data_IF_300467052544
#
_entry.id   IF_300467052544
#
_cell.length_a   1.000
_cell.length_b   1.000
_cell.length_c   1.000
_cell.angle_alpha   90.00
_cell.angle_beta   90.00
_cell.angle_gamma   90.00
#
_symmetry.space_group_name_H-M   'P 1'
#
loop_
_entity.id
_entity.type
_entity.pdbx_description
1 polymer ?
#
# COMPACT_ATOMS: atom_id res chain seq x y z
N UNK A 1 63.87 -13.21 35.52
CA UNK A 1 63.80 -14.24 36.07
C UNK A 1 61.97 -15.22 35.42
N UNK A 2 63.06 -15.76 34.41
CA UNK A 2 63.37 -17.14 34.37
C UNK A 2 61.75 -18.23 34.15
N UNK A 3 61.61 -18.45 33.05
CA UNK A 3 61.27 -19.68 32.54
C UNK A 3 60.41 -20.79 32.98
N UNK A 4 60.18 -21.88 32.33
CA UNK A 4 59.99 -22.42 31.30
C UNK A 4 58.82 -22.58 30.70
N UNK A 5 58.53 -23.62 29.16
CA UNK A 5 57.91 -24.71 28.67
C UNK A 5 58.99 -26.00 27.86
N UNK A 6 58.98 -26.71 27.33
CA UNK A 6 57.80 -27.64 27.19
C UNK A 6 58.34 -28.77 27.57
N UNK A 7 56.84 -30.45 27.73
CA UNK A 7 57.53 -31.44 27.25
C UNK A 7 56.56 -32.23 26.15
N UNK A 8 57.75 -33.13 25.49
CA UNK A 8 56.92 -34.01 24.38
C UNK A 8 57.51 -34.88 24.65
N UNK A 9 56.40 -35.83 24.10
CA UNK A 9 57.17 -37.29 23.88
C UNK A 9 55.29 -38.28 22.91
N UNK A 10 56.06 -38.40 21.85
CA UNK A 10 56.45 -39.66 21.30
C UNK A 10 54.97 -40.46 21.70
N UNK A 11 53.94 -41.32 20.70
CA UNK A 11 54.24 -41.78 19.56
C UNK A 11 53.16 -43.07 19.53
N UNK A 12 52.47 -43.37 18.47
CA UNK A 12 51.74 -44.82 17.99
C UNK A 12 51.20 -44.55 17.03
N UNK A 13 50.94 -45.10 15.98
CA UNK A 13 50.14 -45.88 15.27
C UNK A 13 49.37 -46.91 15.60
N UNK A 14 48.37 -47.03 15.55
CA UNK A 14 47.56 -48.24 14.88
C UNK A 14 46.68 -48.29 14.48
N UNK A 15 46.30 -48.72 13.03
CA UNK A 15 45.42 -48.90 12.09
C UNK A 15 44.72 -50.19 12.49
N UNK A 16 43.75 -49.81 12.04
CA UNK A 16 42.53 -50.81 12.73
C UNK A 16 41.04 -50.78 11.73
N UNK A 17 41.51 -51.12 10.15
CA UNK A 17 39.96 -51.75 9.65
C UNK A 17 38.65 -52.48 10.29
N UNK A 18 37.81 -51.21 10.42
CA UNK A 18 36.09 -51.45 10.89
C UNK A 18 35.61 -50.80 9.48
N UNK A 19 34.52 -52.11 9.01
CA UNK A 19 33.72 -51.67 7.93
C UNK A 19 32.35 -51.83 8.32
N UNK A 20 31.86 -50.36 8.48
CA UNK A 20 30.50 -49.79 8.80
C UNK A 20 29.92 -49.27 7.56
N UNK A 21 28.96 -49.97 7.08
CA UNK A 21 27.87 -49.77 6.05
C UNK A 21 26.70 -48.23 6.02
N UNK A 22 27.08 -47.93 5.08
CA UNK A 22 25.99 -46.52 4.88
C UNK A 22 24.52 -46.69 5.22
N UNK A 23 24.09 -45.57 6.55
CA UNK A 23 22.25 -45.89 6.83
C UNK A 23 21.98 -45.75 5.29
N UNK A 24 20.33 -46.50 5.38
CA UNK A 24 19.86 -46.57 4.42
C UNK A 24 18.77 -44.88 3.76
N UNK A 25 19.20 -44.41 2.58
CA UNK A 25 18.22 -43.17 2.05
C UNK A 25 16.71 -43.67 2.88
N UNK A 26 16.13 -42.66 3.52
CA UNK A 26 15.09 -41.92 3.32
C UNK A 26 14.65 -41.10 3.11
N UNK A 27 13.36 -40.75 2.65
CA UNK A 27 12.92 -39.23 2.33
C UNK A 27 12.85 -38.50 3.00
N UNK A 28 14.10 -37.94 2.93
CA UNK A 28 13.27 -36.18 4.06
C UNK A 28 13.09 -35.22 2.91
N UNK A 29 12.29 -34.77 1.86
CA UNK A 29 12.06 -33.37 0.91
C UNK A 29 12.49 -32.17 2.19
N UNK A 30 14.08 -31.81 1.57
CA UNK A 30 14.60 -30.58 2.49
C UNK A 30 13.89 -29.61 1.86
N UNK A 31 13.82 -28.47 2.83
CA UNK A 31 13.56 -27.64 2.58
C UNK A 31 14.27 -26.00 2.31
N UNK A 32 15.46 -26.65 1.49
CA UNK A 32 16.84 -26.40 0.79
C UNK A 32 16.20 -25.92 -0.55
N UNK A 33 15.45 -26.61 -1.28
CA UNK A 33 14.90 -26.38 -2.67
C UNK A 33 14.21 -25.14 -3.05
N UNK A 34 13.37 -24.06 -1.63
CA UNK A 34 12.96 -23.40 -1.97
C UNK A 34 14.20 -22.42 -1.99
N UNK A 35 14.87 -22.47 -1.19
CA UNK A 35 16.25 -21.58 -1.14
C UNK A 35 17.08 -21.50 -2.39
N UNK A 36 17.35 -22.41 -3.60
CA UNK A 36 18.03 -22.26 -4.61
C UNK A 36 17.19 -22.36 -6.05
N UNK A 37 16.16 -22.04 -5.38
CA UNK A 37 15.02 -21.34 -6.84
C UNK A 37 15.10 -19.59 -6.52
N UNK A 38 15.48 -18.77 -5.41
CA UNK A 38 15.69 -17.52 -5.59
C UNK A 38 17.22 -17.10 -6.06
N UNK A 39 18.18 -18.12 -6.54
CA UNK A 39 19.69 -18.31 -6.50
C UNK A 39 19.82 -18.18 -8.02
N UNK A 40 19.32 -19.36 -8.49
CA UNK A 40 19.53 -19.72 -10.41
C UNK A 40 18.42 -18.49 -10.75
N UNK A 41 19.43 -17.38 -11.72
CA UNK A 41 18.87 -16.21 -12.04
C UNK A 41 18.13 -16.67 -13.50
N UNK A 42 16.48 -17.21 -13.17
CA UNK A 42 15.59 -17.14 -14.04
C UNK A 42 15.10 -15.49 -14.38
N UNK A 43 14.24 -15.33 -15.57
CA UNK A 43 14.08 -14.13 -15.54
C UNK A 43 12.52 -13.76 -14.73
N UNK A 44 13.00 -12.28 -14.42
CA UNK A 44 12.52 -11.86 -12.64
C UNK A 44 11.04 -12.24 -12.52
N UNK A 45 11.08 -12.27 -10.87
CA UNK A 45 9.79 -12.31 -10.12
C UNK A 45 8.87 -11.40 -10.48
N UNK A 46 9.32 -10.09 -11.21
CA UNK A 46 8.19 -9.10 -12.02
C UNK A 46 7.21 -9.60 -12.66
N UNK A 47 7.44 -10.61 -14.12
CA UNK A 47 6.81 -11.12 -14.90
C UNK A 47 5.83 -12.05 -14.14
N UNK A 48 5.74 -12.59 -12.67
CA UNK A 48 4.28 -13.76 -12.37
C UNK A 48 3.70 -11.96 -11.66
N UNK A 49 4.01 -11.13 -11.00
CA UNK A 49 3.11 -10.04 -10.43
C UNK A 49 2.75 -9.36 -11.69
N UNK A 50 2.80 -8.69 -12.63
CA UNK A 50 2.23 -8.70 -14.05
C UNK A 50 0.77 -9.51 -14.01
N UNK A 51 1.43 -10.84 -14.30
CA UNK A 51 0.33 -11.88 -14.71
C UNK A 51 -0.92 -11.92 -13.27
N UNK A 52 -0.49 -11.84 -11.86
CA UNK A 52 -0.98 -11.65 -10.64
C UNK A 52 -1.97 -10.14 -10.60
N UNK A 53 -1.66 -8.92 -10.79
CA UNK A 53 -2.10 -8.19 -11.01
C UNK A 53 -3.24 -7.67 -12.22
N UNK A 54 -2.86 -8.38 -13.59
CA UNK A 54 -4.02 -8.67 -14.32
C UNK A 54 -5.07 -9.84 -13.62
N UNK A 55 -4.72 -10.82 -12.79
CA UNK A 55 -5.94 -11.58 -12.79
C UNK A 55 -6.45 -10.47 -11.62
N UNK A 56 -6.08 -10.01 -10.95
CA UNK A 56 -7.45 -9.05 -9.76
C UNK A 56 -7.78 -8.60 -10.58
N UNK A 57 -7.25 -7.94 -11.58
CA UNK A 57 -7.99 -6.52 -12.69
C UNK A 57 -9.43 -7.56 -13.22
N UNK A 58 -8.71 -8.91 -13.52
CA UNK A 58 -10.01 -9.38 -14.41
C UNK A 58 -10.98 -9.64 -13.36
N UNK A 59 -10.93 -10.22 -12.06
CA UNK A 59 -11.84 -10.72 -10.91
C UNK A 59 -13.01 -9.01 -10.32
N UNK A 60 -12.16 -7.76 -11.04
CA UNK A 60 -13.23 -6.60 -11.08
C UNK A 60 -13.74 -6.52 -11.96
N UNK A 61 -13.54 -7.00 -13.14
CA UNK A 61 -14.41 -6.86 -14.77
C UNK A 61 -15.75 -7.13 -14.22
N UNK A 62 -16.76 -8.11 -13.89
CA UNK A 62 -18.04 -8.26 -13.91
C UNK A 62 -18.56 -7.08 -13.51
N UNK A 63 -17.51 -6.16 -12.32
CA UNK A 63 -18.49 -5.17 -11.77
C UNK A 63 -18.12 -3.56 -12.02
N UNK A 64 -17.93 -3.65 -13.44
CA UNK A 64 -17.80 -2.53 -14.34
C UNK A 64 -18.71 -1.44 -13.93
N UNK A 65 -19.27 -1.31 -13.71
CA UNK A 65 -20.52 -0.53 -13.52
C UNK A 65 -20.41 0.40 -12.08
N UNK A 66 -20.22 -0.72 -10.80
CA UNK A 66 -19.51 0.18 -9.63
C UNK A 66 -18.26 1.02 -10.04
N UNK A 67 -17.19 0.33 -10.48
CA UNK A 67 -15.78 0.79 -10.68
C UNK A 67 -16.14 1.77 -12.04
N UNK A 68 -16.87 2.18 -12.68
CA UNK A 68 -17.34 3.71 -13.73
C UNK A 68 -17.92 4.68 -12.59
N UNK A 69 -18.53 4.46 -12.09
CA UNK A 69 -19.46 4.94 -10.75
C UNK A 69 -18.42 5.33 -10.00
N UNK A 70 -17.77 4.95 -9.35
CA UNK A 70 -16.26 5.40 -8.33
C UNK A 70 -15.61 5.97 -8.78
N UNK A 71 -14.70 5.76 -10.73
CA UNK A 71 -14.23 6.87 -11.07
C UNK A 71 -14.67 8.28 -11.44
N UNK A 72 -16.15 7.76 -11.83
CA UNK A 72 -16.89 9.23 -12.36
C UNK A 72 -16.77 10.22 -10.95
N UNK A 73 -17.13 9.40 -9.74
CA UNK A 73 -17.05 10.20 -8.27
C UNK A 73 -15.95 10.30 -8.35
N UNK A 74 -14.73 10.01 -8.40
CA UNK A 74 -12.90 9.94 -8.18
C UNK A 74 -13.21 11.61 -9.22
N UNK A 75 -13.61 11.52 -10.35
CA UNK A 75 -13.13 13.24 -11.30
C UNK A 75 -14.35 14.36 -10.76
N UNK A 76 -15.47 13.98 -10.12
CA UNK A 76 -15.59 14.77 -9.79
C UNK A 76 -15.18 15.67 -8.57
N UNK A 77 -14.87 14.27 -7.46
CA UNK A 77 -14.30 15.32 -6.18
C UNK A 77 -12.74 15.83 -6.87
N UNK A 78 -12.36 15.40 -7.66
CA UNK A 78 -10.70 15.44 -7.93
C UNK A 78 -11.20 16.96 -8.21
N UNK A 79 -11.93 17.51 -9.34
CA UNK A 79 -12.20 18.51 -9.83
C UNK A 79 -12.82 19.22 -9.09
N UNK A 80 -13.74 19.13 -8.35
CA UNK A 80 -14.85 19.95 -6.43
C UNK A 80 -12.83 20.73 -5.96
N UNK A 81 -12.06 19.38 -5.51
CA UNK A 81 -11.00 19.95 -4.84
C UNK A 81 -10.17 21.17 -5.64
N UNK A 82 -10.09 20.65 -6.54
CA UNK A 82 -9.26 21.58 -7.72
C UNK A 82 -9.99 22.95 -7.70
N UNK A 83 -11.16 22.95 -8.03
CA UNK A 83 -12.01 24.06 -8.16
C UNK A 83 -12.63 24.84 -6.58
N UNK A 84 -12.38 24.29 -5.62
CA UNK A 84 -11.88 24.76 -4.22
C UNK A 84 -10.73 25.51 -4.46
N UNK A 85 -9.34 24.67 -4.71
CA UNK A 85 -8.33 25.54 -4.56
C UNK A 85 -8.47 26.62 -5.69
N UNK A 86 -8.55 26.59 -6.55
CA UNK A 86 -8.45 27.72 -7.22
C UNK A 86 -9.46 29.26 -6.98
N UNK A 87 -10.70 28.92 -6.37
CA UNK A 87 -11.63 29.33 -5.81
C UNK A 87 -10.85 30.59 -4.50
N UNK A 88 -10.10 29.85 -3.36
CA UNK A 88 -9.82 30.59 -2.66
C UNK A 88 -8.79 31.64 -2.60
N UNK A 89 -8.00 31.97 -3.74
CA UNK A 89 -7.70 33.21 -3.77
C UNK A 89 -8.39 34.33 -4.12
N UNK A 90 -9.52 34.65 -5.26
CA UNK A 90 -10.53 35.38 -5.47
C UNK A 90 -11.33 35.42 -4.12
N UNK A 91 -11.63 34.34 -3.50
CA UNK A 91 -12.33 34.51 -2.05
C UNK A 91 -11.72 35.65 -0.73
N UNK A 92 -9.98 35.31 -0.52
CA UNK A 92 -9.40 36.47 -0.12
C UNK A 92 -9.44 37.81 -0.61
N UNK A 93 -9.39 37.56 -1.94
CA UNK A 93 -9.49 39.17 -2.53
C UNK A 93 -10.54 39.81 -2.61
N UNK A 94 -12.13 39.52 -2.22
CA UNK A 94 -13.19 39.72 -2.03
C UNK A 94 -13.36 40.24 -0.51
N UNK A 95 -12.95 39.28 0.09
CA UNK A 95 -12.63 39.99 1.63
C UNK A 95 -12.12 41.11 2.04
N UNK A 96 -10.63 41.01 1.35
CA UNK A 96 -9.94 42.00 1.51
C UNK A 96 -10.06 43.60 0.99
N UNK A 97 -10.72 43.28 -0.36
CA UNK A 97 -11.19 44.62 -1.10
C UNK A 97 -12.61 44.83 -0.07
N UNK A 98 -13.30 44.80 0.74
CA UNK A 98 -14.29 44.81 1.01
C UNK A 98 -15.84 44.34 0.53
N UNK A 99 -15.73 43.50 -0.13
CA UNK A 99 -16.69 43.32 -1.05
C UNK A 99 -17.13 43.76 -2.56
N UNK A 100 -16.02 44.23 -3.02
CA UNK A 100 -15.71 44.62 -4.07
C UNK A 100 -14.91 43.19 -4.92
N UNK A 101 -15.35 42.35 -5.94
CA UNK A 101 -15.41 41.46 -6.59
C UNK A 101 -15.01 42.72 -8.33
N UNK A 102 -13.69 42.59 -8.40
CA UNK A 102 -13.84 43.24 -9.78
C UNK A 102 -14.28 41.96 -10.76
N UNK A 103 -14.90 42.12 -11.62
CA UNK A 103 -15.25 41.57 -12.44
C UNK A 103 -13.93 40.99 -13.63
N UNK A 104 -12.97 41.25 -13.52
CA UNK A 104 -11.77 40.76 -14.03
C UNK A 104 -11.28 39.22 -12.87
N UNK A 105 -11.12 39.58 -11.80
CA UNK A 105 -10.83 38.49 -11.14
C UNK A 105 -12.00 37.94 -11.21
N UNK A 106 -13.00 38.04 -11.25
CA UNK A 106 -14.49 36.52 -11.43
C UNK A 106 -14.12 35.96 -12.44
N UNK A 107 -13.72 36.78 -13.71
CA UNK A 107 -13.63 36.04 -14.68
C UNK A 107 -12.06 35.69 -15.02
N UNK A 108 -11.00 36.08 -14.26
CA UNK A 108 -9.84 34.80 -14.29
C UNK A 108 -10.08 33.95 -13.57
N UNK A 109 -11.02 33.59 -12.05
CA UNK A 109 -11.46 32.62 -11.36
C UNK A 109 -12.21 31.50 -12.19
N UNK A 110 -12.98 32.04 -13.12
CA UNK A 110 -13.86 31.33 -13.63
C UNK A 110 -13.63 31.46 -15.10
N UNK A 111 -13.05 31.04 -15.73
CA UNK A 111 -12.34 31.17 -17.46
C UNK A 111 -14.23 30.58 -18.10
N UNK A 112 -14.52 29.52 -17.95
CA UNK A 112 -15.21 28.67 -18.03
C UNK A 112 -16.78 29.17 -18.42
N UNK A 113 -17.20 29.94 -17.27
CA UNK A 113 -18.35 30.66 -16.63
C UNK A 113 -18.41 32.20 -17.74
N UNK A 114 -19.11 32.46 -18.74
CA UNK A 114 -19.60 34.05 -18.91
C UNK A 114 -20.22 34.75 -17.95
N UNK A 115 -19.24 35.10 -17.36
CA UNK A 115 -19.67 36.38 -16.38
C UNK A 115 -20.23 37.25 -17.10
N UNK A 116 -21.62 38.30 -17.21
CA UNK A 116 -21.41 39.50 -17.15
C UNK A 116 -20.36 40.64 -16.75
N UNK A 117 -20.57 41.59 -17.30
CA UNK A 117 -19.25 42.49 -17.77
C UNK A 117 -19.22 43.48 -15.85
N UNK A 118 -20.44 43.37 -15.72
CA UNK A 118 -20.51 43.63 -13.69
C UNK A 118 -21.90 42.81 -13.19
N UNK A 119 -21.52 42.36 -12.40
CA UNK A 119 -22.09 41.90 -11.63
C UNK A 119 -22.57 42.77 -10.41
N UNK A 120 -23.65 43.16 -9.86
CA UNK A 120 -23.70 44.20 -8.92
C UNK A 120 -23.27 43.65 -7.58
N UNK A 121 -22.95 44.25 -6.61
CA UNK A 121 -22.13 43.68 -5.44
C UNK A 121 -22.99 42.96 -4.57
N UNK A 122 -24.43 43.31 -4.42
CA UNK A 122 -25.02 42.50 -3.68
C UNK A 122 -25.49 41.21 -4.44
N UNK A 123 -25.37 41.06 -5.29
CA UNK A 123 -25.86 39.92 -6.05
C UNK A 123 -24.47 38.81 -6.26
N UNK A 124 -23.00 39.37 -6.01
CA UNK A 124 -21.65 38.56 -5.86
C UNK A 124 -21.34 38.86 -4.18
N UNK A 125 -21.68 39.36 -3.53
CA UNK A 125 -21.97 38.69 -2.14
C UNK A 125 -23.38 38.03 -1.35
N UNK A 126 -24.71 37.52 -2.07
CA UNK A 126 -24.99 36.25 -2.33
C UNK A 126 -24.83 35.40 -2.63
N UNK A 127 -24.02 34.96 -4.02
CA UNK A 127 -23.82 33.92 -4.85
C UNK A 127 -22.31 33.31 -4.39
N UNK A 128 -21.51 33.72 -4.11
CA UNK A 128 -20.29 33.35 -3.25
C UNK A 128 -20.48 32.93 -1.93
N UNK A 129 -21.30 32.53 -0.79
CA UNK A 129 -21.44 31.48 -0.22
C UNK A 129 -22.01 30.67 -0.53
N UNK A 130 -23.14 30.82 -1.38
CA UNK A 130 -23.93 29.77 -2.05
C UNK A 130 -23.31 29.15 -2.98
N UNK A 131 -21.83 29.39 -4.15
CA UNK A 131 -21.12 28.96 -4.89
C UNK A 131 -20.09 28.00 -3.68
N UNK A 132 -19.18 28.37 -2.62
CA UNK A 132 -18.32 27.95 -2.20
C UNK A 132 -19.30 26.32 -1.16
N UNK A 133 -20.66 26.72 -0.73
CA UNK A 133 -21.68 25.53 -0.40
C UNK A 133 -21.67 24.11 -1.50
N UNK A 134 -22.10 25.07 -2.63
CA UNK A 134 -22.68 24.33 -3.54
C UNK A 134 -21.43 23.28 -3.98
N UNK A 135 -20.08 23.78 -3.90
CA UNK A 135 -18.88 23.09 -4.29
C UNK A 135 -18.30 22.46 -3.18
N UNK A 136 -18.58 22.73 -1.63
CA UNK A 136 -18.37 21.77 -0.78
C UNK A 136 -19.43 20.89 -0.62
N UNK A 137 -20.80 20.87 -1.08
CA UNK A 137 -21.43 19.89 -1.31
C UNK A 137 -21.47 19.08 -2.42
N UNK A 138 -20.79 19.13 -3.32
CA UNK A 138 -20.33 18.35 -4.46
C UNK A 138 -19.18 17.55 -4.41
N UNK A 139 -18.24 17.98 -3.43
CA UNK A 139 -17.18 17.41 -2.81
C UNK A 139 -17.46 16.48 -1.75
N UNK A 140 -18.80 16.84 -1.32
CA UNK A 140 -18.87 15.54 0.17
C UNK A 140 -19.51 14.66 -0.89
N UNK A 141 -20.78 15.15 -1.63
CA UNK A 141 -21.78 13.79 -2.18
C UNK A 141 -20.20 12.99 -3.43
N UNK A 142 -19.59 13.65 -3.99
CA UNK A 142 -18.82 13.01 -4.39
C UNK A 142 -17.67 11.65 -3.82
N UNK A 143 -17.20 12.37 -2.59
CA UNK A 143 -16.35 11.49 -1.70
C UNK A 143 -17.31 10.79 -1.46
N UNK A 144 -18.52 10.70 -1.10
CA UNK A 144 -19.51 9.62 -0.46
C UNK A 144 -19.87 8.17 -1.61
N UNK A 145 -19.91 9.32 -2.89
CA UNK A 145 -20.38 8.40 -4.04
C UNK A 145 -19.14 7.44 -4.23
N UNK A 146 -17.69 8.08 -4.24
CA UNK A 146 -16.46 7.21 -4.59
C UNK A 146 -16.26 6.08 -3.66
N UNK A 147 -16.79 6.33 -2.06
CA UNK A 147 -15.92 5.66 -1.01
C UNK A 147 -17.34 4.70 -0.77
N UNK A 148 -18.78 4.88 -1.03
CA UNK A 148 -19.57 3.59 -1.30
C UNK A 148 -19.85 2.69 -2.16
N UNK A 149 -19.13 3.31 -3.56
CA UNK A 149 -18.95 2.53 -4.80
C UNK A 149 -17.69 1.69 -4.65
N UNK A 150 -16.58 2.01 -3.75
CA UNK A 150 -15.64 1.16 -4.26
C UNK A 150 -15.19 0.39 -3.03
N UNK A 151 -16.33 0.74 -1.55
CA UNK A 151 -16.67 -0.42 -0.37
C UNK A 151 -17.54 -1.32 -1.01
N UNK A 152 -18.33 -1.45 -1.96
CA UNK A 152 -19.27 -2.03 -2.83
C UNK A 152 -18.29 -2.85 -3.43
N UNK A 153 -17.90 -2.44 -4.71
CA UNK A 153 -16.89 -3.25 -5.47
C UNK A 153 -15.98 -4.28 -4.41
N UNK A 154 -15.42 -3.58 -3.12
CA UNK A 154 -14.59 -4.43 -2.72
C UNK A 154 -15.34 -5.64 -2.20
N UNK A 155 -16.24 -5.32 -1.48
CA UNK A 155 -17.44 -6.22 -0.55
C UNK A 155 -17.95 -7.35 -2.13
N UNK A 156 -18.45 -7.01 -3.47
CA UNK A 156 -18.57 -7.97 -4.32
C UNK A 156 -17.26 -8.86 -4.87
N UNK A 157 -16.34 -8.46 -4.99
CA UNK A 157 -15.13 -9.23 -5.40
C UNK A 157 -15.14 -10.31 -4.63
N UNK A 158 -14.87 -9.88 -3.41
CA UNK A 158 -14.60 -10.87 -2.25
C UNK A 158 -15.74 -11.57 -1.90
N UNK A 159 -16.96 -11.50 -2.20
CA UNK A 159 -17.62 -12.35 -2.14
C UNK A 159 -17.75 -13.48 -3.65
N UNK A 160 -17.29 -13.19 -4.83
CA UNK A 160 -17.26 -13.95 -5.79
C UNK A 160 -16.30 -14.63 -5.86
N UNK A 161 -15.01 -14.58 -5.05
CA UNK A 161 -13.64 -14.97 -4.49
C UNK A 161 -13.74 -15.97 -3.52
N UNK A 162 -15.27 -15.97 -2.62
CA UNK A 162 -15.15 -16.79 -1.61
C UNK A 162 -16.15 -17.85 -2.30
N UNK A 163 -17.15 -17.51 -3.28
CA UNK A 163 -17.84 -18.42 -3.95
C UNK A 163 -17.38 -19.14 -4.77
N UNK A 164 -16.06 -18.65 -5.63
CA UNK A 164 -15.36 -19.40 -6.42
C UNK A 164 -14.55 -20.68 -5.70
N UNK A 165 -13.66 -20.13 -4.12
CA UNK A 165 -13.08 -20.96 -4.06
C UNK A 165 -13.99 -21.85 -2.93
N UNK A 166 -15.21 -21.83 -2.38
CA UNK A 166 -16.36 -22.64 -1.90
C UNK A 166 -16.18 -24.01 -2.79
N UNK A 167 -16.97 -23.45 -4.41
CA UNK A 167 -17.14 -24.43 -5.31
C UNK A 167 -15.56 -25.28 -5.61
N UNK A 168 -14.44 -24.64 -5.66
CA UNK A 168 -13.64 -25.57 -6.24
C UNK A 168 -13.08 -26.32 -4.81
N UNK A 169 -13.41 -26.16 -4.05
CA UNK A 169 -12.88 -27.01 -2.49
C UNK A 169 -14.01 -28.11 -2.37
N UNK A 170 -15.29 -27.69 -2.84
CA UNK A 170 -15.87 -29.18 -3.35
C UNK A 170 -15.49 -30.07 -4.50
N UNK A 171 -14.94 -29.67 -5.74
CA UNK A 171 -14.85 -29.96 -6.41
C UNK A 171 -13.55 -31.02 -6.21
N UNK A 172 -12.26 -30.29 -5.88
CA UNK A 172 -10.93 -30.89 -5.25
C UNK A 172 -10.82 -32.60 -4.79
N UNK A 173 -10.24 -33.21 -5.46
CA UNK A 173 -10.07 -34.34 -5.03
C UNK A 173 -9.49 -34.69 -3.53
N UNK A 174 -9.67 -35.88 -2.83
CA UNK A 174 -9.26 -36.09 -1.31
C UNK A 174 -8.37 -36.06 -1.14
N UNK A 175 -7.52 -36.96 -2.22
CA UNK A 175 -6.08 -36.23 -2.18
C UNK A 175 -5.31 -34.58 -2.34
N UNK A 176 -6.24 -34.00 -2.52
CA UNK A 176 -5.73 -32.45 -2.14
C UNK A 176 -6.17 -31.88 -0.46
N UNK A 177 -6.82 -32.58 -0.14
CA UNK A 177 -7.37 -32.71 1.59
C UNK A 177 -6.04 -33.35 2.43
N UNK A 178 -5.52 -34.70 1.66
CA UNK A 178 -4.26 -35.16 2.39
C UNK A 178 -3.30 -34.54 2.61
N UNK A 179 -2.80 -33.62 1.57
CA UNK A 179 -1.67 -33.02 1.39
C UNK A 179 -1.68 -31.48 2.27
N UNK A 180 -2.97 -31.09 2.34
CA UNK A 180 -3.50 -29.60 2.75
C UNK A 180 -3.93 -29.28 4.26
N UNK A 181 -3.26 -28.88 5.36
CA UNK A 181 -3.45 -28.65 6.44
C UNK A 181 -5.07 -27.72 6.19
N UNK A 182 -6.37 -28.35 7.21
CA UNK A 182 -7.64 -27.54 7.28
C UNK A 182 -7.68 -26.10 7.84
N UNK A 183 -6.45 -25.73 8.94
CA UNK A 183 -6.19 -24.26 9.36
C UNK A 183 -5.50 -23.27 8.21
N UNK A 184 -5.06 -23.73 6.93
CA UNK A 184 -4.23 -22.97 5.98
C UNK A 184 -5.49 -22.93 4.95
N UNK A 185 -6.25 -23.80 4.40
CA UNK A 185 -7.40 -23.58 3.84
C UNK A 185 -8.48 -22.31 4.28
N UNK A 186 -8.51 -22.65 5.88
CA UNK A 186 -9.49 -21.50 6.65
C UNK A 186 -8.71 -20.13 6.63
N UNK A 187 -7.79 -20.25 6.68
CA UNK A 187 -6.56 -19.04 6.59
C UNK A 187 -7.38 -18.04 5.41
N UNK A 188 -7.25 -18.84 3.99
CA UNK A 188 -7.22 -18.90 2.66
C UNK A 188 -8.53 -18.02 2.40
N UNK A 189 -9.49 -18.60 2.85
CA UNK A 189 -10.79 -18.16 2.80
C UNK A 189 -11.59 -16.61 4.15
N UNK A 190 -10.56 -17.06 5.23
CA UNK A 190 -10.66 -15.90 5.75
C UNK A 190 -9.49 -14.35 5.60
N UNK A 191 -8.20 -14.60 5.78
CA UNK A 191 -7.47 -13.48 6.03
C UNK A 191 -6.72 -13.07 4.46
N UNK A 192 -6.65 -14.02 3.61
CA UNK A 192 -6.26 -14.48 2.16
C UNK A 192 -7.28 -13.15 1.65
N UNK A 193 -8.57 -13.28 1.74
CA UNK A 193 -9.36 -12.65 0.63
C UNK A 193 -9.75 -11.50 1.53
N UNK A 194 -9.68 -11.23 2.77
CA UNK A 194 -9.66 -10.09 3.47
C UNK A 194 -8.61 -9.11 2.99
N UNK A 195 -7.33 -9.75 2.57
CA UNK A 195 -6.32 -8.54 2.34
C UNK A 195 -6.14 -8.55 1.38
N UNK A 196 -7.19 -9.75 -0.21
CA UNK A 196 -7.60 -9.03 -1.50
C UNK A 196 -8.55 -7.65 -1.19
N UNK A 197 -9.81 -7.75 -0.82
CA UNK A 197 -10.82 -6.77 -0.38
C UNK A 197 -9.72 -5.37 -0.04
N UNK A 198 -9.08 -5.74 1.33
CA UNK A 198 -8.05 -3.99 1.33
C UNK A 198 -7.31 -3.56 0.34
N UNK A 199 -7.06 -4.68 -0.54
CA UNK A 199 -5.82 -4.00 -1.47
C UNK A 199 -6.90 -3.26 -2.66
N UNK A 200 -7.88 -3.77 -3.09
CA UNK A 200 -9.40 -3.31 -3.75
C UNK A 200 -10.00 -2.11 -3.44
N UNK A 201 -10.11 -2.29 -2.03
CA UNK A 201 -10.92 -0.98 -1.55
C UNK A 201 -9.97 -0.39 -1.32
N UNK A 202 -9.25 -0.20 -0.97
CA UNK A 202 -8.34 0.98 -0.02
C UNK A 202 -7.16 1.43 -1.04
N UNK A 203 -6.48 0.66 -1.22
CA UNK A 203 -5.27 -0.06 -2.35
C UNK A 203 -4.98 0.83 -4.09
N UNK A 204 -6.55 -0.27 -4.49
CA UNK A 204 -6.90 0.68 -5.90
C UNK A 204 -7.70 2.20 -6.18
N UNK A 205 -8.26 2.14 -4.85
CA UNK A 205 -8.99 3.79 -4.85
C UNK A 205 -8.12 4.91 -4.83
N UNK A 206 -6.84 4.77 -3.35
CA UNK A 206 -5.67 5.75 -2.94
C UNK A 206 -5.41 5.85 -4.42
N UNK A 207 -4.75 4.71 -4.89
CA UNK A 207 -3.94 5.20 -6.81
C UNK A 207 -4.61 5.56 -7.25
N UNK A 208 -6.06 5.60 -7.61
CA UNK A 208 -6.60 6.04 -8.60
C UNK A 208 -7.54 7.65 -8.07
N UNK A 209 -7.89 7.82 -7.12
CA UNK A 209 -8.14 9.42 -6.34
C UNK A 209 -7.13 9.94 -5.59
N UNK A 210 -6.31 9.74 -5.43
CA UNK A 210 -5.03 10.86 -5.17
C UNK A 210 -4.28 10.97 -6.29
N UNK A 211 -3.96 9.64 -7.12
CA UNK A 211 -3.19 10.50 -8.50
C UNK A 211 -4.25 11.13 -9.49
N UNK A 212 -5.40 11.05 -9.54
CA UNK A 212 -6.12 11.87 -10.32
C UNK A 212 -6.38 13.17 -9.44
N UNK A 213 -6.44 13.30 -8.05
CA UNK A 213 -6.30 14.37 -7.25
C UNK A 213 -5.02 15.10 -8.33
N UNK A 214 -3.81 14.85 -7.89
CA UNK A 214 -2.09 15.40 -7.96
C UNK A 214 -2.41 15.71 -9.81
N UNK A 215 -3.16 15.22 -10.15
CA UNK A 215 -3.09 15.32 -11.47
C UNK A 215 -4.05 16.95 -11.96
N UNK A 216 -4.83 16.66 -11.07
CA UNK A 216 -6.09 17.99 -11.25
C UNK A 216 -5.14 19.29 -10.93
N UNK A 217 -4.26 18.83 -9.25
CA UNK A 217 -3.87 19.81 -8.66
C UNK A 217 -2.41 20.55 -9.57
N UNK A 218 -2.04 19.54 -9.86
CA UNK A 218 -1.06 20.10 -11.14
C UNK A 218 -1.63 21.03 -12.11
N UNK A 219 -2.65 20.33 -12.95
CA UNK A 219 -3.13 21.06 -13.98
C UNK A 219 -4.03 22.80 -13.48
N UNK A 220 -4.32 23.06 -12.04
CA UNK A 220 -5.19 24.37 -11.34
C UNK A 220 -3.45 24.46 -11.33
N UNK A 221 -2.53 24.48 -10.91
CA UNK A 221 -1.06 25.05 -10.75
C UNK A 221 -0.37 25.77 -11.98
N UNK A 222 -0.79 25.20 -13.13
CA UNK A 222 0.07 25.71 -14.55
C UNK A 222 -1.09 26.94 -14.84
N UNK A 223 -2.57 26.04 -14.54
CA UNK A 223 -3.47 27.23 -15.15
C UNK A 223 -3.14 29.04 -14.32
N UNK A 224 -3.17 28.56 -13.13
CA UNK A 224 -3.11 29.78 -12.64
C UNK A 224 -1.63 30.64 -12.85
N UNK A 225 -0.18 30.29 -12.90
CA UNK A 225 0.63 30.66 -13.42
C UNK A 225 2.09 29.66 -13.78
N UNK A 226 1.92 29.60 -14.95
CA UNK A 226 3.26 29.05 -15.44
C UNK A 226 4.22 28.80 -14.90
N UNK A 227 4.64 30.32 -14.17
CA UNK A 227 6.31 30.44 -13.27
C UNK A 227 6.07 29.74 -12.15
N UNK A 228 4.84 29.71 -11.46
CA UNK A 228 4.81 28.79 -9.82
C UNK A 228 4.40 27.90 -10.33
N UNK A 229 3.90 27.03 -11.65
CA UNK A 229 3.85 25.92 -12.13
C UNK A 229 5.31 24.88 -12.17
N UNK A 230 6.37 26.05 -12.59
CA UNK A 230 7.49 25.36 -12.75
C UNK A 230 8.01 25.35 -11.19
N UNK A 231 7.75 26.15 -10.35
CA UNK A 231 8.36 25.50 -8.72
C UNK A 231 7.64 24.47 -8.40
N UNK A 232 6.04 23.98 -8.44
CA UNK A 232 5.70 22.70 -8.43
C UNK A 232 6.22 21.43 -8.84
N UNK A 233 6.22 21.99 -10.47
CA UNK A 233 6.78 20.93 -11.02
C UNK A 233 8.40 20.19 -10.50
N UNK A 234 9.16 21.18 -9.78
CA UNK A 234 10.48 20.58 -9.09
C UNK A 234 9.92 20.05 -7.79
N UNK A 235 9.16 21.05 -6.96
CA UNK A 235 8.85 20.40 -5.62
C UNK A 235 8.30 18.96 -5.97
N UNK A 236 7.55 18.25 -6.79
CA UNK A 236 6.64 17.28 -7.19
C UNK A 236 7.78 16.13 -6.92
N UNK A 237 8.72 16.21 -8.10
CA UNK A 237 9.70 14.97 -7.72
C UNK A 237 11.22 15.05 -6.49
N UNK A 238 11.00 16.13 -5.80
CA UNK A 238 11.74 16.16 -4.96
C UNK A 238 11.23 16.16 -3.68
N UNK A 239 9.57 15.66 -3.43
CA UNK A 239 8.65 15.10 -2.85
C UNK A 239 8.97 13.48 -2.73
N UNK A 240 8.65 13.17 -4.06
CA UNK A 240 8.40 11.85 -4.91
C UNK A 240 9.42 10.92 -4.41
N UNK A 241 10.70 11.33 -4.44
CA UNK A 241 12.08 10.73 -4.07
C UNK A 241 12.06 10.39 -3.13
N UNK A 242 12.33 10.98 -1.75
CA UNK A 242 11.67 10.30 -0.41
C UNK A 242 10.91 9.12 -0.30
N UNK A 243 9.56 9.83 -0.99
CA UNK A 243 8.65 8.54 -0.69
C UNK A 243 8.48 7.11 -1.46
N UNK A 244 9.35 7.16 -2.35
CA UNK A 244 9.48 5.67 -2.74
C UNK A 244 11.01 4.91 -2.19
N UNK A 245 11.94 5.94 -1.63
CA UNK A 245 12.98 5.59 -0.86
C UNK A 245 12.32 5.43 0.62
N UNK A 246 11.35 5.67 1.26
CA UNK A 246 10.74 5.07 2.54
C UNK A 246 9.83 3.66 1.93
N UNK A 247 9.20 3.87 1.30
CA UNK A 247 8.49 2.54 1.03
C UNK A 247 9.53 1.52 1.02
N UNK A 248 10.66 1.91 0.25
CA UNK A 248 11.78 0.42 -0.36
C UNK A 248 12.01 0.13 0.88
N UNK A 249 12.51 1.25 1.25
CA UNK A 249 13.35 0.91 2.97
C UNK A 249 12.18 0.18 4.32
N UNK A 250 11.17 0.92 4.29
CA UNK A 250 9.73 -0.22 5.20
C UNK A 250 9.44 -1.47 4.48
N UNK A 251 9.66 -1.71 3.21
CA UNK A 251 9.56 -2.75 2.81
C UNK A 251 10.59 -4.14 2.99
N UNK A 252 12.09 -3.78 3.66
CA UNK A 252 12.88 -4.02 3.70
C UNK A 252 12.71 -4.37 4.99
N UNK A 253 12.59 -3.80 5.89
CA UNK A 253 12.30 -3.93 7.51
C UNK A 253 10.80 -4.83 7.68
N UNK A 254 10.11 -4.71 7.15
CA UNK A 254 8.91 -5.70 7.33
C UNK A 254 9.40 -6.83 7.05
N UNK A 255 9.89 -7.21 5.77
CA UNK A 255 10.48 -8.27 5.14
C UNK A 255 11.50 -9.48 6.41
N UNK A 256 12.07 -8.39 6.83
CA UNK A 256 12.97 -8.90 8.00
C UNK A 256 12.50 -8.78 9.29
N UNK A 257 11.10 -8.41 9.88
CA UNK A 257 10.35 -8.47 11.02
C UNK A 257 9.41 -9.37 10.54
N UNK A 258 9.00 -10.38 9.09
CA UNK A 258 8.53 -11.44 8.92
C UNK A 258 9.31 -12.57 9.37
N UNK A 259 10.64 -12.49 9.04
CA UNK A 259 11.51 -14.14 9.31
C UNK A 259 11.60 -14.10 10.50
N UNK A 260 11.52 -12.83 11.64
CA UNK A 260 12.17 -13.21 12.91
C UNK A 260 10.84 -13.84 13.83
N UNK A 261 9.55 -13.17 13.21
CA UNK A 261 8.72 -13.62 14.28
C UNK A 261 8.30 -15.07 14.02
N UNK A 262 8.88 -15.48 12.66
CA UNK A 262 9.02 -17.32 11.69
C UNK A 262 9.58 -17.78 13.02
N UNK A 263 10.79 -17.30 13.33
CA UNK A 263 11.98 -17.86 14.07
C UNK A 263 11.66 -17.98 15.25
N UNK A 264 10.52 -16.86 16.05
CA UNK A 264 10.06 -17.00 16.92
C UNK A 264 8.66 -18.07 16.95
N UNK A 265 7.92 -18.28 16.21
CA UNK A 265 7.21 -19.39 16.21
C UNK A 265 7.86 -20.87 16.12
N UNK A 266 9.04 -20.99 15.64
CA UNK A 266 9.55 -22.33 15.19
C UNK A 266 10.02 -22.40 17.17
N UNK A 267 10.76 -21.70 17.03
CA UNK A 267 10.82 -21.77 18.70
C UNK A 267 10.39 -22.30 19.45
N UNK A 268 8.86 -21.84 19.99
CA UNK A 268 7.94 -22.01 20.50
C UNK A 268 7.30 -23.18 20.32
N UNK A 269 7.05 -23.64 19.27
CA UNK A 269 6.82 -25.24 18.52
C UNK A 269 7.88 -26.02 19.15
N UNK A 270 9.35 -25.51 18.69
CA UNK A 270 10.11 -26.73 19.28
C UNK A 270 9.81 -26.54 21.11
N UNK A 271 9.62 -25.96 21.84
CA UNK A 271 9.90 -26.21 22.89
C UNK A 271 8.13 -26.31 23.61
N UNK A 272 7.27 -27.09 23.09
CA UNK A 272 6.12 -27.01 23.38
C UNK A 272 5.97 -28.43 23.02
N UNK A 273 6.51 -28.92 22.06
CA UNK A 273 6.84 -30.60 21.36
C UNK A 273 7.70 -31.17 22.60
N UNK A 274 8.81 -29.90 22.69
CA UNK A 274 9.82 -30.95 23.89
C UNK A 274 9.57 -30.72 25.11
N UNK A 275 8.10 -30.63 25.59
CA UNK A 275 8.31 -29.59 27.28
C UNK A 275 8.79 -30.31 28.08
N UNK A 276 8.40 -31.90 27.53
CA UNK A 276 9.13 -32.33 28.32
C UNK A 276 10.44 -33.06 29.09
N UNK A 277 11.27 -32.90 27.67
CA UNK A 277 12.57 -32.74 27.76
C UNK A 277 13.00 -31.62 28.66
N UNK A 278 12.44 -30.33 28.19
CA UNK A 278 12.71 -29.13 28.95
C UNK A 278 12.87 -29.44 30.10
N UNK A 279 11.65 -29.90 30.90
CA UNK A 279 11.14 -29.75 31.99
C UNK A 279 12.27 -30.97 32.83
N UNK A 280 12.06 -31.90 32.18
CA UNK A 280 12.86 -33.20 32.82
C UNK A 280 14.78 -33.19 33.24
N UNK A 281 15.06 -32.07 32.37
CA UNK A 281 16.45 -31.57 32.27
C UNK A 281 16.89 -30.33 33.17
N UNK A 282 15.11 -29.47 33.44
CA UNK A 282 15.37 -28.85 33.84
C UNK A 282 15.94 -26.98 33.22
N UNK A 283 15.43 -27.18 32.12
CA UNK A 283 16.23 -26.44 30.91
C UNK A 283 15.51 -25.14 30.46
N UNK A 284 14.46 -24.60 31.44
CA UNK A 284 13.45 -23.67 31.33
C UNK A 284 14.28 -22.45 30.89
N UNK A 285 15.12 -22.39 31.93
CA UNK A 285 15.86 -20.63 31.98
C UNK A 285 16.57 -20.55 30.49
N UNK A 286 17.02 -21.54 30.10
CA UNK A 286 18.16 -21.86 28.84
C UNK A 286 16.74 -21.58 27.74
N UNK A 287 15.63 -22.00 27.42
CA UNK A 287 14.51 -21.62 26.35
C UNK A 287 14.14 -20.42 26.57
N UNK A 288 14.15 -19.65 27.70
CA UNK A 288 13.61 -18.47 28.19
C UNK A 288 14.65 -17.46 27.56
N UNK A 289 15.78 -17.93 27.85
CA UNK A 289 16.51 -16.79 27.49
C UNK A 289 17.08 -17.14 25.81
N UNK A 290 16.51 -18.09 24.94
CA UNK A 290 17.22 -17.99 23.82
C UNK A 290 15.82 -17.44 22.84
N UNK A 291 14.35 -17.41 23.76
CA UNK A 291 13.31 -16.80 23.04
C UNK A 291 13.46 -15.39 23.13
N UNK A 292 14.21 -14.98 24.20
CA UNK A 292 13.79 -13.75 24.96
C UNK A 292 14.93 -12.62 23.66
N UNK A 293 16.60 -13.67 23.66
CA UNK A 293 17.11 -13.15 22.34
C UNK A 293 16.81 -13.06 21.15
N UNK A 294 15.78 -13.56 20.88
CA UNK A 294 15.48 -13.82 19.86
C UNK A 294 13.94 -12.56 19.63
N UNK A 295 13.56 -12.55 20.58
CA UNK A 295 12.41 -11.36 20.69
C UNK A 295 12.99 -9.91 20.62
N UNK A 296 14.16 -9.92 21.41
CA UNK A 296 15.27 -8.22 21.24
C UNK A 296 15.35 -7.89 20.14
N UNK A 297 15.86 -9.45 19.21
CA UNK A 297 16.22 -9.01 17.81
C UNK A 297 15.00 -8.18 16.53
N UNK A 298 13.42 -9.24 17.52
CA UNK A 298 12.60 -8.48 16.30
C UNK A 298 11.86 -7.06 17.08
N UNK A 299 11.97 -6.81 18.63
CA UNK A 299 11.92 -5.77 18.60
C UNK A 299 12.99 -4.57 18.49
N UNK A 300 14.07 -4.81 18.07
CA UNK A 300 15.21 -4.35 17.25
C UNK A 300 14.85 -3.43 15.92
N UNK A 301 14.04 -4.72 15.28
CA UNK A 301 13.51 -4.13 13.99
C UNK A 301 12.39 -3.43 14.21
N UNK A 302 11.35 -3.73 15.08
CA UNK A 302 10.19 -2.94 15.31
C UNK A 302 10.55 -1.25 15.26
N UNK A 303 11.79 -1.48 15.98
CA UNK A 303 11.57 0.07 16.52
C UNK A 303 12.55 0.81 15.76
N UNK A 304 13.18 0.12 14.20
CA UNK A 304 14.01 0.66 13.32
C UNK A 304 12.48 0.73 12.20
N UNK A 305 11.66 0.06 12.18
CA UNK A 305 10.10 0.32 11.31
C UNK A 305 9.17 1.64 11.95
N UNK A 306 9.33 1.86 13.30
CA UNK A 306 8.82 2.97 13.92
C UNK A 306 9.59 4.18 14.04
N UNK A 307 10.14 4.30 14.24
CA UNK A 307 11.30 5.21 13.87
C UNK A 307 11.09 5.61 12.09
N UNK A 308 11.45 4.89 11.25
CA UNK A 308 11.19 5.35 9.43
C UNK A 308 9.91 5.79 8.95
N UNK A 309 8.84 5.53 10.10
CA UNK A 309 7.27 5.44 9.87
C UNK A 309 7.18 7.07 10.49
N UNK A 310 7.99 7.39 11.78
CA UNK A 310 7.34 8.15 12.44
C UNK A 310 8.44 9.57 11.94
N UNK A 311 9.13 9.40 11.07
CA UNK A 311 10.49 10.71 10.51
C UNK A 311 9.77 10.72 9.24
N UNK A 312 8.45 9.97 8.51
CA UNK A 312 8.06 10.17 7.35
C UNK A 312 7.14 11.09 7.21
N UNK A 313 5.96 11.43 7.94
CA UNK A 313 5.53 12.52 8.31
C UNK A 313 5.50 14.04 8.48
N UNK A 314 6.66 14.23 9.18
CA UNK A 314 7.65 15.72 9.23
C UNK A 314 8.67 15.55 8.40
N UNK A 315 9.11 14.32 7.51
CA UNK A 315 9.70 15.07 6.57
C UNK A 315 8.75 15.59 5.77
N UNK A 316 7.32 14.61 5.57
CA UNK A 316 6.72 15.72 4.07
C UNK A 316 5.95 17.28 4.57
N UNK A 317 5.87 17.27 5.77
CA UNK A 317 6.04 18.41 6.36
C UNK A 317 6.46 19.78 6.11
N UNK A 318 8.03 18.96 6.71
CA UNK A 318 9.05 19.98 6.33
C UNK A 318 9.49 20.13 4.59
N UNK A 319 8.76 19.36 3.71
CA UNK A 319 9.38 19.33 2.00
C UNK A 319 7.98 20.43 2.00
N UNK A 320 6.69 20.61 2.33
CA UNK A 320 5.36 21.33 2.06
C UNK A 320 6.50 23.09 2.49
N UNK A 321 6.39 22.88 3.80
CA UNK A 321 6.73 23.99 4.03
C UNK A 321 7.96 25.45 3.45
N UNK A 322 9.14 24.25 2.73
CA UNK A 322 9.88 24.48 2.25
C UNK A 322 8.81 25.06 0.63
N UNK A 323 8.24 24.58 0.28
CA UNK A 323 7.96 24.62 -1.36
C UNK A 323 6.61 26.20 -0.80
N UNK A 324 6.23 26.30 0.39
CA UNK A 324 5.09 27.02 0.53
C UNK A 324 6.26 28.47 0.85
N UNK A 325 7.41 28.31 1.42
CA UNK A 325 8.65 29.23 1.58
C UNK A 325 9.11 29.96 0.05
N UNK A 326 9.52 28.88 -0.05
CA UNK A 326 10.21 29.27 -1.50
C UNK A 326 9.18 29.64 -2.43
N UNK A 327 7.64 29.63 -2.56
CA UNK A 327 6.67 29.88 -3.44
C UNK A 327 6.45 31.45 -2.98
N UNK A 328 6.28 31.72 -1.80
CA UNK A 328 6.00 33.45 -1.10
C UNK A 328 7.18 34.37 -1.68
N UNK A 329 8.75 33.94 -1.50
CA UNK A 329 9.53 34.31 -1.62
C UNK A 329 9.67 34.88 -3.38
N UNK A 330 9.34 33.88 -3.80
CA UNK A 330 8.97 34.02 -5.36
C UNK A 330 7.86 35.13 -5.48
N UNK A 331 6.57 34.40 -5.04
CA UNK A 331 5.19 35.56 -5.60
C UNK A 331 5.49 37.32 -5.22
N UNK A 332 6.34 37.16 -3.95
CA UNK A 332 6.61 38.74 -3.03
C UNK A 332 7.46 39.55 -4.49
N UNK A 333 7.98 38.70 -5.12
CA UNK A 333 9.22 39.77 -6.10
C UNK A 333 7.83 39.51 -7.48
N UNK A 334 7.20 38.71 -7.72
CA UNK A 334 6.30 38.74 -9.24
C UNK A 334 5.16 40.10 -8.96
N UNK A 335 4.49 39.78 -7.86
CA UNK A 335 3.90 40.46 -7.01
C UNK A 335 4.04 42.15 -7.27
N UNK A 336 4.85 42.20 -6.55
CA UNK A 336 5.64 43.54 -6.42
C UNK A 336 6.31 43.69 -8.02
N UNK A 337 6.34 43.28 -9.20
CA UNK A 337 6.87 44.08 -10.40
C UNK A 337 5.51 44.07 -11.39
N UNK A 338 4.21 43.74 -10.84
CA UNK A 338 2.76 43.88 -11.15
C UNK A 338 3.06 42.54 -11.90
N UNK A 339 3.69 41.52 -11.98
CA UNK A 339 3.67 40.64 -12.96
C UNK A 339 2.98 39.05 -12.85
N UNK A 340 2.53 39.28 -11.42
CA UNK A 340 1.54 37.92 -10.83
C UNK A 340 0.06 38.89 -9.60
N UNK A 341 -1.14 38.32 -10.13
CA UNK A 341 -2.05 38.79 -9.34
C UNK A 341 -1.72 38.01 -7.99
N UNK A 342 -1.85 39.06 -6.65
CA UNK A 342 -1.89 38.52 -5.07
C UNK A 342 -2.96 37.28 -5.37
N UNK A 343 -4.18 37.15 -5.44
CA UNK A 343 -5.18 36.05 -5.61
C UNK A 343 -4.55 34.77 -6.02
N UNK A 344 -4.14 34.94 -7.20
CA UNK A 344 -3.26 34.03 -7.44
C UNK A 344 -2.09 32.89 -6.88
N UNK A 345 -1.53 33.98 -5.83
CA UNK A 345 -0.47 32.98 -5.04
C UNK A 345 -1.49 32.73 -4.34
N UNK A 346 -2.56 32.87 -3.93
CA UNK A 346 -3.48 32.65 -2.20
C UNK A 346 -3.87 30.96 -3.25
N UNK A 347 -4.63 31.19 -4.16
CA UNK A 347 -4.51 29.72 -4.69
C UNK A 347 -3.96 28.68 -4.80
N UNK A 348 -2.29 29.42 -4.91
CA UNK A 348 -1.48 28.53 -5.52
C UNK A 348 -0.59 27.86 -4.44
N UNK A 349 -1.04 28.54 -2.82
CA UNK A 349 -0.59 27.88 -1.57
C UNK A 349 -1.66 27.02 -1.24
N UNK A 350 -2.92 27.08 -1.86
CA UNK A 350 -4.12 26.60 -0.90
C UNK A 350 -3.75 25.15 -1.81
N UNK A 351 -3.45 25.17 -3.37
CA UNK A 351 -2.80 24.21 -3.93
C UNK A 351 -1.96 22.84 -3.16
N UNK A 352 -0.39 24.02 -2.83
CA UNK A 352 0.55 23.25 -2.04
C UNK A 352 -0.22 22.54 -0.61
N UNK A 353 -1.20 22.79 -0.10
CA UNK A 353 -1.32 22.56 1.05
C UNK A 353 -2.49 21.51 0.52
N UNK A 354 -3.33 21.35 -0.06
CA UNK A 354 -4.49 20.29 -0.86
C UNK A 354 -3.47 18.89 -1.50
N UNK A 355 -2.40 19.50 -2.25
CA UNK A 355 -1.52 18.38 -2.89
C UNK A 355 -0.85 17.74 -1.54
N UNK A 356 -1.00 17.77 -0.54
CA UNK A 356 -0.21 17.29 0.95
C UNK A 356 -0.48 15.91 1.15
N UNK A 357 -2.06 15.98 1.37
CA UNK A 357 -2.88 15.18 1.63
C UNK A 357 -2.79 13.64 0.46
N UNK A 358 -2.67 13.93 -0.73
CA UNK A 358 -2.91 12.71 -1.71
C UNK A 358 -1.26 12.24 -1.45
N UNK A 359 -0.41 13.01 -1.51
CA UNK A 359 1.21 12.55 -1.53
C UNK A 359 1.32 11.61 -0.53
N UNK A 360 0.99 12.20 0.56
CA UNK A 360 0.75 11.35 2.29
C UNK A 360 0.15 10.13 1.86
N UNK A 361 -1.13 9.92 1.45
CA UNK A 361 -1.59 8.68 1.32
C UNK A 361 -1.11 7.93 0.50
N UNK A 362 -0.37 8.22 -0.75
CA UNK A 362 0.38 6.71 -2.06
C UNK A 362 1.15 6.39 -0.99
N UNK A 363 2.15 7.27 0.04
CA UNK A 363 3.48 6.73 0.78
C UNK A 363 2.98 5.53 1.54
N UNK A 364 1.65 6.08 2.47
CA UNK A 364 1.22 5.09 3.12
C UNK A 364 0.58 3.77 2.78
N UNK A 365 -0.10 3.21 1.10
CA UNK A 365 -0.74 2.72 0.49
C UNK A 365 -0.45 1.31 0.29
N UNK A 366 0.94 1.70 -0.07
CA UNK A 366 2.10 0.70 -0.77
C UNK A 366 2.46 -0.69 0.19
N UNK A 367 1.81 -0.93 1.20
CA UNK A 367 1.88 -1.99 2.25
C UNK A 367 0.75 -2.93 2.20
N UNK A 368 -0.34 -2.22 2.26
CA UNK A 368 -1.43 -2.87 2.21
C UNK A 368 -1.96 -3.69 0.49
N UNK A 369 -1.51 -2.95 -0.54
CA UNK A 369 -1.29 -3.33 -1.56
C UNK A 369 -0.49 -4.87 -1.86
N UNK A 370 0.52 -4.54 -1.03
CA UNK A 370 1.31 -5.63 -1.57
C UNK A 370 1.34 -7.34 -0.88
N UNK A 371 0.27 -6.57 0.66
CA UNK A 371 -0.37 -7.63 0.98
C UNK A 371 -1.47 -8.41 0.51
N UNK A 372 -2.35 -7.93 -0.29
CA UNK A 372 -3.30 -7.87 -0.70
C UNK A 372 -3.18 -8.68 -1.88
N UNK A 373 -2.25 -8.59 -2.71
CA UNK A 373 -1.40 -9.35 -3.85
C UNK A 373 -0.85 -10.97 -3.21
N UNK A 374 -0.10 -11.29 -2.36
CA UNK A 374 0.37 -11.79 -1.76
C UNK A 374 -0.83 -13.01 -1.28
N UNK A 375 -2.34 -12.39 -0.90
CA UNK A 375 -3.17 -13.15 -0.44
C UNK A 375 -3.49 -13.58 -1.66
N UNK A 376 -3.93 -12.91 -3.05
CA UNK A 376 -4.70 -12.86 -4.00
C UNK A 376 -3.56 -14.22 -5.07
N UNK A 377 -2.24 -14.17 -4.47
CA UNK A 377 -1.52 -15.37 -5.06
C UNK A 377 -1.77 -16.68 -4.17
N UNK A 378 -1.77 -16.66 -3.12
CA UNK A 378 -2.03 -18.17 -2.36
C UNK A 378 -3.48 -18.69 -2.77
N UNK A 379 -4.75 -17.78 -3.03
CA UNK A 379 -6.11 -18.00 -3.85
C UNK A 379 -5.56 -18.48 -4.57
N UNK A 380 -5.35 -17.87 -6.18
CA UNK A 380 -4.89 -18.37 -7.29
C UNK A 380 -4.07 -19.84 -7.11
N UNK A 381 -3.34 -20.23 -6.29
CA UNK A 381 -3.24 -21.46 -6.31
C UNK A 381 -3.78 -22.46 -5.60
N UNK A 382 -4.98 -22.10 -5.12
CA UNK A 382 -6.37 -22.93 -4.85
C UNK A 382 -7.01 -23.51 -6.36
N UNK A 383 -7.40 -21.85 -6.76
CA UNK A 383 -8.36 -21.97 -7.57
C UNK A 383 -7.63 -22.77 -9.39
N UNK A 384 -6.43 -22.77 -9.48
CA UNK A 384 -6.34 -23.12 -10.47
C UNK A 384 -5.76 -24.90 -10.00
N UNK A 385 -5.70 -25.25 -8.57
CA UNK A 385 -4.98 -26.67 -8.72
C UNK A 385 -6.28 -27.47 -9.89
N UNK A 386 -5.67 -28.49 -10.05
CA UNK A 386 -6.07 -29.34 -11.05
C UNK A 386 -7.64 -30.01 -10.52
N UNK A 387 -8.60 -30.10 -11.03
CA UNK A 387 -9.23 -30.90 -10.43
C UNK A 387 -9.86 -32.21 -11.51
N UNK A 388 -9.80 -33.45 -10.87
CA UNK A 388 -9.85 -34.84 -11.52
C UNK A 388 -10.90 -35.01 -12.04
N UNK A 389 -10.96 -35.51 -13.14
CA UNK A 389 -11.60 -35.74 -14.23
C UNK A 389 -12.85 -36.51 -13.49
N UNK A 390 -14.12 -37.09 -13.02
CA UNK A 390 -15.26 -37.69 -12.54
C UNK A 390 -15.43 -38.71 -13.56
N UNK A 391 -14.47 -40.27 -13.10
CA UNK A 391 -14.72 -41.62 -13.36
C UNK A 391 -16.10 -41.14 -14.09
N UNK A 392 -16.37 -41.62 -15.56
CA UNK A 392 -17.69 -41.64 -16.12
C UNK A 392 -18.52 -42.64 -14.91
N UNK A 393 -19.67 -41.70 -14.64
CA UNK A 393 -21.02 -42.40 -13.59
C UNK A 393 -21.05 -43.92 -13.90
N UNK A 394 -20.78 -44.57 -13.56
CA UNK A 394 -20.91 -46.01 -13.18
C UNK A 394 -22.20 -45.92 -12.28
N UNK A 395 -23.73 -45.85 -12.61
CA UNK A 395 -25.22 -45.67 -12.14
C UNK A 395 -24.72 -47.29 -11.23
N UNK A 396 -24.54 -47.00 -10.10
CA UNK A 396 -25.01 -48.03 -9.00
C UNK A 396 -26.14 -48.52 -8.89
N UNK A 397 -26.29 -49.92 -9.14
CA UNK A 397 -27.51 -50.77 -9.29
C UNK A 397 -28.45 -50.48 -7.69
N UNK A 398 -29.69 -49.66 -8.25
CA UNK A 398 -30.32 -49.54 -7.21
C UNK A 398 -30.51 -50.34 -5.90
N UNK A 399 -29.86 -49.93 -4.64
CA UNK A 399 -29.80 -51.05 -3.20
C UNK A 399 -31.55 -51.70 -3.21
N UNK A 400 -32.10 -53.11 -4.10
CA UNK A 400 -32.63 -53.90 -3.55
C UNK A 400 -32.90 -54.74 -2.32
#
# INVERSE_FOLDING_TARGET
MATAAPDQREGGQHEQDGREAPPPEQHAAHPLQHRAACLSGEPPCYKSRVKEYRRLLAAVRPHRGLLAAAIASMIALSAATGAFSWLVGPMFQFVFKGGALDAKALRSALPFLSAPEALPRDTVLRALPILILAIAALRGIAYFGQFYCMGMLGQRVVADLRLALHQKLLELPPSFFARSASGDLLARFASDVAAVEFAVTYGLAAYLRDGLQILVLLGVSIALDWRLALLAFVAVPLTVVPIVRFARRLKKIATRGQAQIGTLYTLLHEALQGVRIVQSFGMERYEREKFSAEQDRFLATMRRSFFVRAIFTPTLEIMAAIGIAATVVFAARAVGAGQLQPDRVISFLATIVLLYTPLKSLGGTGQGVTQGLAGARRLWEVLDEPVEPLPGHVELPAFT
#
